data_IF_526576078820
#
_entry.id   IF_526576078820
#
_cell.length_a   1.000
_cell.length_b   1.000
_cell.length_c   1.000
_cell.angle_alpha   90.00
_cell.angle_beta   90.00
_cell.angle_gamma   90.00
#
_symmetry.space_group_name_H-M   'P 1'
#
loop_
_entity.id
_entity.type
_entity.pdbx_description
1 polymer ?
#
# COMPACT_ATOMS: atom_id res chain seq x y z
N UNK A 1 19.66 -15.63 30.22
CA UNK A 1 19.80 -15.54 28.80
C UNK A 1 18.90 -14.82 27.48
N UNK A 2 19.78 -14.27 26.91
CA UNK A 2 19.11 -13.64 26.04
C UNK A 2 18.61 -14.38 24.96
N UNK A 3 17.30 -13.97 24.16
CA UNK A 3 16.97 -15.03 23.31
C UNK A 3 17.56 -14.61 21.82
N UNK A 4 18.30 -15.95 21.35
CA UNK A 4 18.88 -15.94 20.14
C UNK A 4 18.18 -15.30 18.94
N UNK A 5 18.72 -14.38 18.36
CA UNK A 5 17.39 -14.09 17.03
C UNK A 5 18.88 -14.06 15.66
N UNK A 6 18.09 -14.36 14.53
CA UNK A 6 19.17 -14.60 13.16
C UNK A 6 19.93 -12.90 12.97
N UNK A 7 21.22 -12.68 12.91
CA UNK A 7 21.55 -11.47 12.45
C UNK A 7 21.60 -11.27 11.23
N UNK A 8 20.56 -10.25 10.25
CA UNK A 8 20.47 -10.31 9.41
C UNK A 8 21.82 -9.24 8.36
N UNK A 9 22.81 -9.27 9.33
CA UNK A 9 24.26 -8.24 8.85
C UNK A 9 25.04 -9.41 8.96
N UNK A 10 24.76 -10.76 9.44
CA UNK A 10 25.97 -11.19 9.59
C UNK A 10 25.70 -12.47 8.51
N UNK A 11 24.28 -13.10 8.16
CA UNK A 11 23.82 -13.73 6.91
C UNK A 11 24.08 -13.32 5.94
N UNK A 12 23.98 -11.81 5.32
CA UNK A 12 24.48 -10.99 4.09
C UNK A 12 25.69 -11.71 3.95
N UNK A 13 26.49 -10.83 4.84
CA UNK A 13 28.32 -11.40 5.09
C UNK A 13 28.80 -12.69 4.61
N UNK A 14 27.80 -13.46 5.09
CA UNK A 14 28.02 -14.70 4.78
C UNK A 14 28.03 -15.80 4.02
N UNK A 15 26.93 -15.40 3.09
CA UNK A 15 26.12 -14.97 1.41
C UNK A 15 27.61 -14.49 0.74
N UNK A 16 27.72 -13.39 1.00
CA UNK A 16 28.86 -12.69 -0.30
C UNK A 16 30.55 -13.21 0.00
N UNK A 17 30.42 -13.89 0.95
CA UNK A 17 31.94 -14.85 1.40
C UNK A 17 31.53 -16.25 0.82
N UNK A 18 30.35 -16.41 0.10
CA UNK A 18 30.14 -17.71 -0.35
C UNK A 18 30.04 -19.29 0.64
N UNK A 19 29.65 -18.79 1.56
CA UNK A 19 29.23 -19.65 2.78
C UNK A 19 28.01 -20.82 2.56
N UNK A 20 28.49 -21.52 1.63
CA UNK A 20 27.09 -22.97 1.81
C UNK A 20 26.70 -23.81 2.82
N UNK A 21 26.79 -24.03 3.47
CA UNK A 21 26.94 -24.88 4.35
C UNK A 21 27.07 -24.56 6.14
N UNK A 22 26.04 -25.44 7.48
CA UNK A 22 25.64 -25.10 8.29
C UNK A 22 27.26 -24.98 9.61
N UNK A 23 28.35 -26.06 8.77
CA UNK A 23 29.39 -25.69 9.17
C UNK A 23 30.30 -24.36 9.75
N UNK A 24 29.97 -23.54 8.74
CA UNK A 24 30.25 -22.36 9.34
C UNK A 24 29.67 -22.33 10.82
N UNK A 25 28.67 -22.14 11.23
CA UNK A 25 28.20 -21.73 12.33
C UNK A 25 29.27 -22.59 13.66
N UNK A 26 29.96 -23.77 13.49
CA UNK A 26 30.77 -24.46 14.20
C UNK A 26 32.17 -23.96 14.46
N UNK A 27 32.30 -23.74 12.95
CA UNK A 27 33.92 -22.69 13.46
C UNK A 27 33.68 -21.20 13.53
N UNK A 28 32.48 -20.75 13.51
CA UNK A 28 32.24 -19.50 14.60
C UNK A 28 32.45 -19.56 15.94
N UNK A 29 31.78 -20.50 16.50
CA UNK A 29 31.92 -21.36 18.06
C UNK A 29 33.21 -21.51 18.23
N UNK A 30 34.17 -22.25 17.28
CA UNK A 30 35.72 -22.23 17.33
C UNK A 30 36.61 -20.88 17.46
N UNK A 31 36.20 -20.35 16.88
CA UNK A 31 36.67 -19.17 16.31
C UNK A 31 37.07 -18.00 17.98
N UNK A 32 35.37 -17.85 17.97
CA UNK A 32 34.57 -16.97 19.21
C UNK A 32 35.41 -17.58 20.31
N UNK A 33 35.02 -18.77 20.67
CA UNK A 33 35.81 -19.39 21.88
C UNK A 33 37.12 -19.28 21.96
N UNK A 34 38.42 -19.36 20.95
CA UNK A 34 39.41 -19.21 20.80
C UNK A 34 39.78 -17.20 21.12
N UNK A 35 39.31 -16.79 20.68
CA UNK A 35 39.05 -15.19 20.97
C UNK A 35 38.66 -15.06 22.52
N UNK A 36 37.82 -15.77 23.35
CA UNK A 36 37.33 -15.37 24.36
C UNK A 36 38.40 -15.92 25.43
N UNK A 37 39.09 -17.11 24.67
CA UNK A 37 40.47 -17.50 25.68
C UNK A 37 41.53 -16.74 25.70
N UNK A 38 41.96 -16.62 25.02
CA UNK A 38 43.32 -15.76 24.15
C UNK A 38 43.34 -14.34 24.11
N UNK A 39 41.99 -13.82 23.64
CA UNK A 39 42.31 -12.77 23.15
C UNK A 39 41.54 -11.46 24.32
N UNK A 40 40.98 -11.99 25.17
CA UNK A 40 40.30 -11.09 26.21
C UNK A 40 41.15 -9.86 26.71
N UNK A 41 42.40 -10.78 27.21
CA UNK A 41 43.42 -8.94 27.53
C UNK A 41 43.61 -8.21 26.61
N UNK A 42 43.94 -8.50 25.30
CA UNK A 42 43.54 -7.77 24.33
C UNK A 42 42.51 -6.17 24.26
N UNK A 43 41.59 -7.55 24.07
CA UNK A 43 39.82 -6.64 23.65
C UNK A 43 39.44 -5.98 25.59
N UNK A 44 40.07 -5.90 26.15
CA UNK A 44 39.88 -5.22 27.36
C UNK A 44 40.00 -3.84 27.19
N UNK A 45 41.36 -3.70 26.59
CA UNK A 45 42.07 -1.95 26.10
C UNK A 45 40.88 -1.12 25.44
N UNK A 46 40.24 -1.93 24.67
CA UNK A 46 39.52 -2.03 22.73
C UNK A 46 38.51 -0.27 23.42
N UNK A 47 38.57 0.77 22.88
CA UNK A 47 38.06 1.92 23.48
C UNK A 47 36.47 2.04 23.04
N UNK A 48 35.55 2.25 23.40
CA UNK A 48 34.34 2.41 23.54
C UNK A 48 33.66 2.68 21.87
N UNK A 49 34.36 4.11 22.04
CA UNK A 49 34.36 4.48 20.37
C UNK A 49 34.13 3.80 18.53
N UNK A 50 35.58 3.04 19.21
CA UNK A 50 35.47 2.04 18.62
C UNK A 50 34.52 1.06 18.25
N UNK A 51 33.85 0.09 19.06
CA UNK A 51 32.79 -0.42 18.93
C UNK A 51 31.93 0.26 18.35
N UNK A 52 31.59 1.30 18.79
CA UNK A 52 30.24 2.19 18.40
C UNK A 52 30.43 2.82 16.84
N UNK A 53 31.19 3.15 16.43
CA UNK A 53 31.96 2.97 15.07
C UNK A 53 31.61 1.64 14.38
N UNK A 54 31.91 0.45 14.38
CA UNK A 54 31.68 -1.02 13.99
C UNK A 54 29.75 -1.16 13.65
N UNK A 55 29.56 -0.76 14.88
CA UNK A 55 27.81 -0.85 15.25
C UNK A 55 27.45 0.14 14.38
N UNK A 56 28.03 1.43 14.12
CA UNK A 56 27.36 2.65 13.26
C UNK A 56 27.55 1.82 11.70
N UNK A 57 28.51 1.83 11.37
CA UNK A 57 29.00 1.03 9.65
C UNK A 57 27.69 0.33 9.66
N UNK A 58 27.64 -1.19 10.43
CA UNK A 58 26.95 -1.88 10.34
C UNK A 58 25.51 -1.67 10.50
N UNK A 59 25.10 -0.91 10.77
CA UNK A 59 23.58 -0.25 10.95
C UNK A 59 23.39 0.76 9.69
N UNK A 60 24.22 1.66 8.92
CA UNK A 60 24.47 2.29 8.01
C UNK A 60 23.97 1.34 6.53
N UNK A 61 24.60 0.18 6.16
CA UNK A 61 24.09 -0.93 5.79
C UNK A 61 22.45 -0.61 5.72
N UNK A 62 22.16 -1.25 7.20
CA UNK A 62 20.46 -1.41 7.07
C UNK A 62 19.36 -0.68 7.06
N UNK A 63 20.11 0.71 6.57
CA UNK A 63 19.04 1.94 6.10
C UNK A 63 19.07 2.02 5.31
N UNK A 64 17.66 2.10 4.74
CA UNK A 64 17.28 1.93 3.05
C UNK A 64 16.53 3.52 2.60
N UNK A 65 17.74 4.54 2.60
CA UNK A 65 17.57 6.01 2.54
C UNK A 65 17.05 5.86 0.73
N UNK A 66 17.14 5.29 0.05
CA UNK A 66 16.27 5.23 -1.42
C UNK A 66 14.57 4.81 -1.30
N UNK A 67 14.59 3.49 -0.77
CA UNK A 67 12.90 3.62 -0.40
C UNK A 67 12.16 4.59 0.34
N UNK A 68 12.73 5.25 1.34
CA UNK A 68 12.39 6.56 2.02
C UNK A 68 11.85 7.48 1.26
N UNK A 69 12.92 8.17 0.67
CA UNK A 69 13.41 8.79 -0.91
C UNK A 69 12.15 8.47 -2.11
N UNK A 70 12.06 7.66 -2.43
CA UNK A 70 11.15 6.98 -3.44
C UNK A 70 9.59 7.00 -2.94
N UNK A 71 9.37 6.42 -1.74
CA UNK A 71 8.03 7.22 -0.87
C UNK A 71 7.92 8.48 -0.78
N UNK A 72 9.19 9.16 -0.56
CA UNK A 72 8.66 10.66 -0.30
C UNK A 72 8.61 11.30 -1.70
N UNK A 73 8.86 10.97 -2.75
CA UNK A 73 9.08 11.81 -4.51
C UNK A 73 7.57 10.72 -4.85
N UNK A 74 6.90 9.73 -4.13
CA UNK A 74 5.69 9.39 -4.86
C UNK A 74 4.36 10.24 -3.95
N UNK A 75 4.78 11.20 -3.11
CA UNK A 75 3.88 12.01 -2.34
C UNK A 75 3.16 12.91 -3.24
N UNK A 76 4.30 13.41 -4.41
CA UNK A 76 3.49 13.96 -5.35
C UNK A 76 2.47 14.20 -5.93
N UNK A 77 1.43 14.94 -6.34
CA UNK A 77 0.36 14.68 -6.83
C UNK A 77 0.10 14.20 -7.96
N UNK A 78 0.73 13.78 -8.96
CA UNK A 78 0.89 13.01 -10.16
C UNK A 78 0.84 11.92 -10.01
N UNK A 79 1.19 11.09 -8.81
CA UNK A 79 1.03 9.16 -9.04
C UNK A 79 0.07 9.17 -8.04
N UNK A 80 -0.67 8.17 -8.44
CA UNK A 80 -2.33 7.47 -7.81
C UNK A 80 -2.45 7.34 -6.59
N UNK A 81 -3.38 7.55 -5.63
CA UNK A 81 -3.45 8.10 -4.26
C UNK A 81 -2.82 6.77 -3.36
N UNK A 82 -2.47 5.48 -3.99
CA UNK A 82 -2.13 4.53 -2.93
C UNK A 82 -0.84 4.84 -2.20
N UNK A 83 0.26 5.19 -3.16
CA UNK A 83 1.88 5.80 -2.60
C UNK A 83 1.73 6.89 -1.49
N UNK A 84 0.70 7.84 -1.61
CA UNK A 84 0.55 8.52 -0.66
C UNK A 84 0.40 7.99 0.71
N UNK A 85 -0.36 7.43 1.09
CA UNK A 85 -0.70 5.97 2.22
C UNK A 85 -0.03 5.43 2.34
N UNK A 86 0.90 4.86 1.67
CA UNK A 86 2.49 4.22 2.09
C UNK A 86 3.21 5.10 3.16
N UNK A 87 3.25 6.29 2.44
CA UNK A 87 4.11 7.18 3.12
C UNK A 87 3.80 7.35 4.55
N UNK A 88 2.68 7.61 4.34
CA UNK A 88 1.72 8.12 6.26
C UNK A 88 2.06 6.71 6.93
N UNK A 89 1.80 5.54 6.50
CA UNK A 89 2.10 4.46 7.56
C UNK A 89 3.57 4.22 7.90
N UNK A 90 4.03 4.62 6.74
CA UNK A 90 5.59 4.49 6.68
C UNK A 90 6.41 5.27 8.00
N UNK A 91 5.47 6.80 7.84
CA UNK A 91 6.60 7.87 8.63
C UNK A 91 5.73 7.59 10.20
N UNK A 92 4.41 7.36 10.12
CA UNK A 92 4.02 6.73 11.73
C UNK A 92 4.47 5.67 12.28
N UNK A 93 4.87 4.48 11.78
CA UNK A 93 5.59 3.39 12.23
C UNK A 93 7.13 3.96 12.21
N UNK A 94 7.35 5.08 11.92
CA UNK A 94 9.32 5.13 12.08
C UNK A 94 9.12 6.49 13.00
N UNK A 95 8.42 7.21 13.25
CA UNK A 95 8.28 7.90 15.25
C UNK A 95 7.58 7.10 16.13
N UNK A 96 6.85 6.45 15.85
CA UNK A 96 6.25 5.85 16.96
C UNK A 96 7.41 4.44 17.48
N UNK A 97 8.17 3.99 16.22
CA UNK A 97 9.13 3.19 16.48
C UNK A 97 10.46 3.74 17.42
N UNK A 98 10.64 5.05 16.99
CA UNK A 98 11.77 5.91 17.70
C UNK A 98 11.39 6.56 18.79
N UNK A 99 10.08 6.89 19.81
CA UNK A 99 9.76 7.20 20.52
C UNK A 99 8.86 6.32 21.65
N UNK A 100 8.40 5.19 21.02
CA UNK A 100 7.30 4.19 21.71
C UNK A 100 7.82 2.78 22.09
N UNK A 101 8.99 2.36 20.74
CA UNK A 101 10.13 1.48 20.26
C UNK A 101 9.38 0.15 19.82
N UNK A 102 9.66 -0.57 19.30
CA UNK A 102 9.95 -1.58 18.24
C UNK A 102 8.70 -1.87 18.06
N UNK A 103 7.95 -2.41 19.15
CA UNK A 103 6.56 -3.29 19.77
C UNK A 103 5.77 -2.07 18.91
N UNK A 104 5.28 -0.81 19.13
CA UNK A 104 4.23 -0.09 19.25
C UNK A 104 4.31 0.41 17.85
N UNK A 105 5.37 0.40 16.90
CA UNK A 105 6.13 1.04 15.67
C UNK A 105 5.25 0.01 14.92
N UNK A 106 5.41 -1.14 14.80
CA UNK A 106 5.36 -2.48 13.96
C UNK A 106 3.72 -2.69 13.98
N UNK A 107 3.49 -2.01 15.50
CA UNK A 107 1.85 -2.88 15.73
C UNK A 107 1.05 -1.55 15.15
N UNK A 108 1.40 -0.58 15.23
CA UNK A 108 0.96 0.60 14.27
C UNK A 108 0.76 0.19 12.94
N UNK A 109 1.89 0.25 12.04
CA UNK A 109 2.08 -0.21 10.61
C UNK A 109 0.74 -1.59 10.23
N UNK A 110 1.18 -1.96 11.17
CA UNK A 110 -0.05 -3.30 10.97
C UNK A 110 -1.49 -2.58 11.06
N UNK A 111 -1.78 -2.42 12.16
CA UNK A 111 -3.21 -1.64 12.28
C UNK A 111 -3.86 -0.52 11.30
N UNK A 112 -2.35 0.49 10.39
CA UNK A 112 -3.03 0.92 9.73
C UNK A 112 -3.43 0.39 8.20
N UNK A 113 -2.60 -0.59 8.07
CA UNK A 113 -2.59 -1.12 6.80
C UNK A 113 -3.83 -2.06 6.97
N UNK A 114 -4.38 -2.62 7.75
CA UNK A 114 -5.72 -3.14 8.30
C UNK A 114 -6.93 -2.37 7.74
N UNK A 115 -6.83 -0.95 8.37
CA UNK A 115 -7.82 0.39 8.38
C UNK A 115 -7.59 0.55 7.15
N UNK A 116 -6.61 0.56 6.08
CA UNK A 116 -6.27 1.10 4.98
C UNK A 116 -7.11 -0.06 3.94
N UNK A 117 -6.98 -1.37 4.11
CA UNK A 117 -7.57 -2.69 3.16
C UNK A 117 -9.26 -2.60 3.30
N UNK A 118 -9.31 -2.07 4.61
CA UNK A 118 -11.34 -1.94 5.09
C UNK A 118 -11.75 -1.09 4.03
N UNK A 119 -11.11 0.27 4.35
CA UNK A 119 -11.60 1.84 3.40
C UNK A 119 -11.49 1.20 2.16
N UNK A 120 -10.74 0.51 1.59
CA UNK A 120 -10.53 0.28 -0.20
C UNK A 120 -11.34 -0.72 -0.32
N UNK A 121 -11.97 -1.72 0.44
CA UNK A 121 -13.01 -2.03 0.20
C UNK A 121 -14.68 -1.73 0.69
N UNK A 122 -14.27 -0.66 1.44
CA UNK A 122 -16.00 0.04 1.12
C UNK A 122 -16.03 0.70 0.70
N UNK A 123 -14.79 1.67 0.21
CA UNK A 123 -14.85 3.03 -0.96
C UNK A 123 -13.97 2.97 -2.21
N UNK A 124 -14.47 2.17 -2.87
CA UNK A 124 -14.23 1.62 -4.52
C UNK A 124 -14.33 2.23 -4.96
N UNK A 125 -13.60 2.65 -5.99
CA UNK A 125 -13.17 3.82 -7.71
C UNK A 125 -14.49 3.41 -8.30
N UNK A 126 -15.33 4.88 -8.41
CA UNK A 126 -16.04 4.99 -9.18
C UNK A 126 -15.89 6.02 -10.56
N UNK A 127 -16.02 6.10 -11.99
CA UNK A 127 -15.76 6.50 -12.73
C UNK A 127 -16.39 6.44 -13.91
N UNK A 128 -16.65 8.20 -14.33
CA UNK A 128 -17.58 7.98 -14.98
C UNK A 128 -16.57 7.67 -16.81
N UNK A 129 -17.38 6.94 -17.41
CA UNK A 129 -17.00 6.86 -18.81
C UNK A 129 -17.40 7.79 -20.09
N UNK A 130 -16.15 8.09 -20.70
CA UNK A 130 -16.52 8.55 -21.46
C UNK A 130 -16.05 7.94 -23.24
N UNK A 131 -16.50 8.37 -24.16
CA UNK A 131 -16.31 7.20 -25.47
C UNK A 131 -15.11 8.05 -26.64
N UNK A 132 -14.01 7.94 -26.52
CA UNK A 132 -12.76 8.64 -27.28
C UNK A 132 -12.97 7.88 -28.77
N UNK A 133 -13.35 8.53 -29.72
CA UNK A 133 -14.45 8.38 -31.12
C UNK A 133 -12.39 8.00 -32.03
N UNK A 134 -11.77 8.54 -31.70
CA UNK A 134 -10.16 8.93 -32.36
C UNK A 134 -9.44 7.32 -32.27
N UNK A 135 -9.95 6.62 -31.14
CA UNK A 135 -9.12 5.36 -31.13
C UNK A 135 -9.68 4.14 -31.69
N UNK A 136 -11.37 4.25 -31.68
CA UNK A 136 -11.97 3.03 -32.53
C UNK A 136 -13.07 3.05 -31.46
N UNK A 137 -13.66 3.91 -30.84
CA UNK A 137 -14.88 4.23 -29.86
C UNK A 137 -14.46 3.25 -28.40
N UNK A 138 -13.39 3.56 -27.94
CA UNK A 138 -13.17 3.10 -26.69
C UNK A 138 -13.76 3.32 -25.34
N UNK A 139 -14.06 3.10 -24.59
CA UNK A 139 -14.46 4.10 -23.08
C UNK A 139 -13.68 3.97 -22.17
N UNK A 140 -13.13 5.40 -21.80
CA UNK A 140 -12.20 5.56 -21.18
C UNK A 140 -12.18 6.69 -19.65
N UNK A 141 -12.17 6.44 -18.48
CA UNK A 141 -12.36 7.71 -17.52
C UNK A 141 -12.14 9.14 -18.29
N UNK A 142 -13.34 9.86 -17.90
CA UNK A 142 -13.40 10.90 -18.55
C UNK A 142 -12.38 12.32 -17.79
N UNK A 143 -11.81 11.79 -16.27
CA UNK A 143 -11.22 12.48 -15.78
C UNK A 143 -9.61 12.11 -15.79
N UNK A 144 -9.25 11.43 -16.73
CA UNK A 144 -7.98 11.51 -17.13
C UNK A 144 -8.34 10.99 -18.85
N UNK A 145 -9.09 11.14 -19.45
CA UNK A 145 -9.12 11.64 -20.79
C UNK A 145 -9.94 12.40 -21.20
N UNK A 146 -10.27 13.77 -20.96
CA UNK A 146 -10.79 14.70 -21.00
C UNK A 146 -11.71 14.82 -22.37
N UNK A 147 -10.56 14.20 -23.64
CA UNK A 147 -11.18 14.04 -25.04
C UNK A 147 -12.81 13.07 -25.21
N UNK A 148 -13.05 12.33 -24.20
CA UNK A 148 -13.71 11.86 -23.65
C UNK A 148 -15.27 12.14 -23.94
N UNK A 149 -16.39 11.88 -25.27
CA UNK A 149 -17.51 12.46 -24.96
C UNK A 149 -18.55 11.92 -24.10
N UNK A 150 -19.19 12.56 -24.01
CA UNK A 150 -20.35 12.09 -22.99
C UNK A 150 -21.41 12.34 -24.12
N UNK A 151 -23.07 11.79 -23.48
CA UNK A 151 -23.96 11.93 -24.29
C UNK A 151 -25.02 12.67 -23.45
N UNK A 152 -25.82 13.94 -24.18
CA UNK A 152 -27.17 14.17 -23.11
C UNK A 152 -27.80 12.82 -22.69
N UNK A 153 -28.45 13.16 -21.43
CA UNK A 153 -29.25 12.72 -20.97
C UNK A 153 -28.45 10.84 -20.52
N UNK A 154 -27.33 10.35 -20.76
CA UNK A 154 -26.76 8.90 -20.60
C UNK A 154 -25.70 9.28 -19.69
N UNK A 155 -25.80 8.68 -18.28
CA UNK A 155 -24.64 8.35 -17.68
C UNK A 155 -24.05 6.89 -17.90
N UNK A 156 -22.68 7.05 -17.86
CA UNK A 156 -22.33 5.74 -17.59
C UNK A 156 -20.90 5.75 -16.73
N UNK A 157 -21.35 5.23 -15.99
CA UNK A 157 -20.55 4.50 -14.92
C UNK A 157 -19.42 3.34 -14.70
N UNK A 158 -18.38 3.60 -14.43
CA UNK A 158 -17.86 1.94 -14.18
C UNK A 158 -17.04 2.03 -12.89
N UNK A 159 -17.50 0.80 -12.07
CA UNK A 159 -17.41 0.96 -11.01
C UNK A 159 -16.06 0.00 -10.93
N UNK A 160 -15.29 0.53 -9.93
CA UNK A 160 -13.98 -0.47 -9.94
C UNK A 160 -13.40 -0.97 -8.66
N UNK A 161 -13.33 -2.45 -7.89
CA UNK A 161 -13.64 -2.79 -6.66
C UNK A 161 -14.83 -3.96 -6.36
N UNK A 162 -15.02 -4.03 -5.42
CA UNK A 162 -15.68 -5.46 -4.72
C UNK A 162 -17.05 -4.16 -4.52
N UNK A 163 -18.27 -5.42 -5.34
CA UNK A 163 -19.77 -4.35 -4.75
C UNK A 163 -19.99 -5.43 -3.91
N UNK A 164 -19.96 -5.40 -2.07
CA UNK A 164 -20.02 -5.94 -1.19
C UNK A 164 -21.40 -5.08 -0.17
N UNK A 165 -21.69 -5.94 1.18
CA UNK A 165 -21.94 -5.31 2.02
C UNK A 165 -21.29 -4.26 2.56
N UNK A 166 -19.79 -3.91 2.40
CA UNK A 166 -19.28 -2.45 2.87
C UNK A 166 -19.22 -1.13 2.02
N UNK A 167 -19.66 -1.87 0.57
CA UNK A 167 -19.47 -0.74 -0.70
C UNK A 167 -21.08 -0.73 -0.77
N UNK A 168 -21.34 -1.15 -0.53
CA UNK A 168 -23.53 -1.23 -0.90
C UNK A 168 -23.85 0.28 -0.69
N UNK A 169 -23.83 0.67 0.04
CA UNK A 169 -24.37 1.88 0.51
C UNK A 169 -23.60 3.53 -0.17
N UNK A 170 -22.28 3.16 -0.32
CA UNK A 170 -21.72 3.81 -1.09
C UNK A 170 -21.74 3.86 -2.00
N UNK A 171 -21.53 2.88 -3.30
CA UNK A 171 -21.85 2.66 -4.48
C UNK A 171 -23.53 3.23 -5.01
N UNK A 172 -24.62 3.50 -3.66
CA UNK A 172 -25.78 4.28 -4.04
C UNK A 172 -25.37 5.82 -4.50
N UNK A 173 -24.63 6.58 -2.83
CA UNK A 173 -24.79 7.44 -2.67
C UNK A 173 -23.95 8.05 -3.97
N UNK A 174 -22.44 7.23 -4.50
CA UNK A 174 -21.87 7.90 -5.28
C UNK A 174 -22.30 8.09 -6.71
N UNK A 175 -23.95 6.86 -6.88
CA UNK A 175 -24.38 6.66 -8.59
C UNK A 175 -24.97 8.18 -7.97
N UNK A 176 -25.79 8.47 -6.98
CA UNK A 176 -27.01 9.66 -7.30
C UNK A 176 -26.27 10.94 -6.90
N UNK A 177 -25.00 11.24 -6.27
CA UNK A 177 -23.66 12.11 -6.20
C UNK A 177 -23.76 12.03 -8.20
N UNK A 178 -22.74 11.19 -8.84
CA UNK A 178 -22.60 10.99 -10.20
C UNK A 178 -23.64 11.93 -10.83
N UNK A 179 -24.60 11.40 -11.04
CA UNK A 179 -25.83 11.75 -11.44
C UNK A 179 -26.35 13.31 -11.39
N UNK A 180 -26.30 13.98 -10.38
CA UNK A 180 -26.95 15.09 -9.65
C UNK A 180 -25.64 15.93 -10.56
N UNK A 181 -24.66 15.36 -10.56
CA UNK A 181 -23.22 16.72 -10.95
C UNK A 181 -23.48 16.56 -12.38
N UNK A 182 -23.83 15.82 -12.93
CA UNK A 182 -24.12 15.25 -14.63
C UNK A 182 -25.54 16.27 -15.04
N UNK A 183 -26.13 15.96 -14.32
CA UNK A 183 -27.54 16.86 -14.73
C UNK A 183 -27.59 18.80 -14.18
N UNK A 184 -26.63 19.13 -13.27
CA UNK A 184 -26.62 20.40 -13.06
C UNK A 184 -25.01 20.71 -14.42
N UNK A 185 -24.30 19.74 -15.19
CA UNK A 185 -23.28 20.34 -15.95
C UNK A 185 -23.91 20.64 -17.43
N UNK A 186 -24.68 19.28 -17.62
CA UNK A 186 -25.62 19.54 -19.02
C UNK A 186 -26.69 20.09 -19.02
N UNK A 187 -27.40 20.69 -18.32
CA UNK A 187 -28.92 21.20 -17.82
C UNK A 187 -29.79 20.39 -18.00
N UNK A 188 -29.48 19.25 -18.65
CA UNK A 188 -30.42 17.91 -19.48
C UNK A 188 -31.06 16.73 -18.01
N UNK A 189 -31.51 16.70 -18.00
CA UNK A 189 -32.04 15.29 -16.61
C UNK A 189 -31.52 14.41 -17.52
N UNK A 190 -31.21 12.93 -16.88
CA UNK A 190 -30.15 12.13 -16.76
C UNK A 190 -31.58 10.98 -17.12
N UNK A 191 -31.73 10.26 -18.49
CA UNK A 191 -32.71 8.84 -18.93
C UNK A 191 -32.22 8.06 -18.79
N UNK A 192 -30.84 7.63 -18.68
CA UNK A 192 -30.55 6.07 -19.09
C UNK A 192 -29.40 6.24 -18.10
N UNK A 193 -29.07 5.28 -17.40
CA UNK A 193 -27.90 4.92 -16.64
C UNK A 193 -27.27 3.63 -17.27
N UNK A 194 -25.80 3.53 -17.72
CA UNK A 194 -25.62 2.14 -17.40
C UNK A 194 -24.13 2.49 -16.81
N UNK A 195 -24.20 1.12 -16.08
CA UNK A 195 -24.05 0.71 -14.97
C UNK A 195 -22.94 -0.26 -15.70
N UNK A 196 -21.42 -0.30 -15.75
CA UNK A 196 -20.34 -1.38 -15.97
C UNK A 196 -19.47 -1.92 -14.87
N UNK A 197 -19.74 -2.95 -14.53
CA UNK A 197 -19.07 -4.19 -13.50
C UNK A 197 -18.18 -4.57 -14.44
N UNK A 198 -17.30 -4.41 -15.60
CA UNK A 198 -16.17 -5.00 -16.09
C UNK A 198 -14.42 -5.28 -14.88
N UNK A 199 -14.62 -3.89 -14.24
CA UNK A 199 -13.72 -4.15 -13.14
C UNK A 199 -14.24 -4.69 -11.25
N UNK A 200 -15.53 -5.30 -11.57
CA UNK A 200 -15.95 -5.55 -10.29
C UNK A 200 -15.31 -7.09 -10.07
N UNK A 201 -14.69 -7.31 -9.34
CA UNK A 201 -14.32 -8.74 -8.70
C UNK A 201 -15.00 -9.77 -8.15
N UNK A 202 -15.76 -8.66 -7.17
CA UNK A 202 -16.57 -9.36 -6.16
C UNK A 202 -18.24 -9.32 -5.77
N UNK A 203 -18.61 -9.86 -5.83
CA UNK A 203 -20.34 -9.76 -5.21
C UNK A 203 -21.38 -10.88 -4.43
N UNK A 204 -21.37 -9.91 -3.24
CA UNK A 204 -22.41 -10.83 -2.18
C UNK A 204 -23.42 -10.49 -2.45
N UNK A 205 -24.39 -11.39 -1.86
CA UNK A 205 -25.80 -11.24 -1.50
C UNK A 205 -26.31 -9.81 -1.00
N UNK A 206 -25.71 -8.67 -0.60
CA UNK A 206 -26.15 -8.03 -0.19
C UNK A 206 -26.18 -6.88 -1.03
N UNK A 207 -25.23 -6.77 -2.19
CA UNK A 207 -24.99 -5.92 -3.13
C UNK A 207 -26.09 -6.88 -4.66
N UNK A 208 -26.43 -7.86 -4.55
CA UNK A 208 -27.59 -8.30 -5.14
C UNK A 208 -28.63 -7.38 -5.18
N UNK A 209 -28.99 -7.30 -3.50
CA UNK A 209 -30.31 -7.28 -3.29
C UNK A 209 -30.23 -5.74 -3.38
N UNK A 210 -29.73 -5.08 -2.89
CA UNK A 210 -29.58 -3.54 -3.33
C UNK A 210 -29.97 -3.52 -5.09
N UNK A 211 -29.09 -4.20 -5.59
CA UNK A 211 -28.73 -3.65 -7.19
C UNK A 211 -30.48 -4.00 -7.92
N UNK A 212 -31.45 -5.21 -7.06
CA UNK A 212 -32.65 -5.54 -7.28
C UNK A 212 -33.72 -4.22 -6.92
N UNK A 213 -33.05 -3.64 -5.87
CA UNK A 213 -34.17 -2.75 -5.44
C UNK A 213 -34.08 -1.48 -6.26
N UNK A 214 -32.74 -0.87 -6.69
CA UNK A 214 -32.14 0.38 -7.78
C UNK A 214 -33.06 -0.10 -9.29
N UNK A 215 -32.76 -1.70 -9.34
CA UNK A 215 -33.23 -1.86 -10.05
C UNK A 215 -35.02 -1.71 -10.26
N UNK A 216 -35.47 -1.50 -9.47
CA UNK A 216 -37.10 -1.47 -9.29
C UNK A 216 -37.80 -0.18 -9.13
N UNK A 217 -36.56 0.65 -8.02
CA UNK A 217 -36.60 2.25 -7.85
C UNK A 217 -36.31 3.00 -9.18
N UNK A 218 -35.80 2.48 -9.97
CA UNK A 218 -35.21 3.34 -11.13
C UNK A 218 -35.68 3.06 -12.80
N UNK A 219 -37.08 2.49 -12.54
CA UNK A 219 -37.82 1.83 -13.78
C UNK A 219 -38.82 2.66 -13.98
#
# INVERSE_FOLDING_TARGET
SFTPSGSLSRTSLASEVGVKTQMSGLMKIVVVGTSLKFFTPVLYWLPKSTLAAIILRSTYQLVDFKMARELWQSWKPYHQGGMRRDFIVWWIAFVLTIFLGVLYGIGSAVLASLVMIVHDAAVPRAVTLGCIESLGNIWRDKEVWPEGRVFPGVLIVEFRGPLSFASADWFMDELERKRLVQEKTDKDKVEVVVLSFGSVHDLDKTAIEMLRDLLTEWR
#
